data_IF_491354142869
#
_entry.id   IF_491354142869
#
_cell.length_a   1.000
_cell.length_b   1.000
_cell.length_c   1.000
_cell.angle_alpha   90.00
_cell.angle_beta   90.00
_cell.angle_gamma   90.00
#
_symmetry.space_group_name_H-M   'P 1'
#
loop_
_entity.id
_entity.type
_entity.pdbx_description
1 polymer ?
#
# COMPACT_ATOMS: atom_id res chain seq x y z
N UNK A 1 -15.92 -28.03 16.93
CA UNK A 1 -16.42 -26.73 16.04
C UNK A 1 -15.52 -25.78 15.97
N UNK A 2 -14.83 -25.48 15.28
CA UNK A 2 -13.67 -24.27 15.37
C UNK A 2 -14.07 -23.10 14.58
N UNK A 3 -14.74 -22.61 15.37
CA UNK A 3 -15.21 -20.87 14.75
C UNK A 3 -14.11 -20.17 15.18
N UNK A 4 -12.95 -20.25 14.50
CA UNK A 4 -11.55 -19.22 14.95
C UNK A 4 -11.84 -17.84 14.53
N UNK A 5 -12.40 -17.34 14.70
CA UNK A 5 -12.40 -16.03 14.76
C UNK A 5 -11.81 -15.27 13.03
N UNK A 6 -12.74 -15.74 12.13
CA UNK A 6 -12.72 -14.93 10.56
C UNK A 6 -13.13 -13.51 11.00
N UNK A 7 -13.51 -13.11 11.86
CA UNK A 7 -13.90 -11.30 12.34
C UNK A 7 -12.66 -10.71 12.57
N UNK A 8 -11.42 -10.99 13.55
CA UNK A 8 -10.57 -10.63 13.68
C UNK A 8 -9.62 -10.45 12.91
N UNK A 9 -9.43 -10.22 11.52
CA UNK A 9 -7.90 -9.83 10.56
C UNK A 9 -8.87 -8.22 9.95
N UNK A 10 -9.59 -7.70 10.78
CA UNK A 10 -10.07 -6.35 9.91
C UNK A 10 -9.08 -5.18 10.31
N UNK A 11 -7.83 -5.07 10.58
CA UNK A 11 -7.09 -3.95 11.47
C UNK A 11 -5.70 -4.11 10.67
N UNK A 12 -5.47 -3.79 9.36
CA UNK A 12 -4.18 -3.70 8.91
C UNK A 12 -3.70 -2.44 9.34
N UNK A 13 -2.47 -2.89 10.29
CA UNK A 13 -1.55 -2.13 10.82
C UNK A 13 -0.73 -1.21 9.84
N UNK A 14 0.01 0.11 9.97
CA UNK A 14 0.83 0.69 9.39
C UNK A 14 2.07 0.00 8.47
N UNK A 15 2.56 -0.73 9.81
CA UNK A 15 3.93 -1.80 9.40
C UNK A 15 3.10 -2.90 8.51
N UNK A 16 2.24 -3.30 8.59
CA UNK A 16 2.08 -4.11 7.98
C UNK A 16 1.60 -4.18 6.51
N UNK A 17 1.03 -2.67 6.33
CA UNK A 17 0.84 -2.26 5.29
C UNK A 17 2.16 -1.61 4.59
N UNK A 18 3.29 -1.47 4.97
CA UNK A 18 4.85 -1.15 4.85
C UNK A 18 5.01 -2.32 4.13
N UNK A 19 5.41 -3.46 5.20
CA UNK A 19 6.03 -4.54 4.73
C UNK A 19 5.53 -5.36 3.43
N UNK A 20 4.17 -4.98 3.20
CA UNK A 20 2.93 -5.59 2.33
C UNK A 20 3.66 -4.83 0.81
N UNK A 21 3.35 -3.64 1.01
CA UNK A 21 4.06 -2.94 -0.42
C UNK A 21 5.63 -2.83 -0.63
N UNK A 22 6.27 -2.94 0.23
CA UNK A 22 8.15 -3.78 0.01
C UNK A 22 8.03 -4.77 -0.23
N UNK A 23 7.25 -5.66 -0.34
CA UNK A 23 7.01 -6.84 -0.75
C UNK A 23 7.39 -6.64 -1.98
N UNK A 24 6.62 -5.67 -2.88
CA UNK A 24 6.37 -5.79 -4.04
C UNK A 24 7.43 -4.61 -4.48
N UNK A 25 8.44 -4.55 -4.64
CA UNK A 25 9.52 -3.39 -5.07
C UNK A 25 9.94 -3.06 -6.28
N UNK A 26 9.04 -3.80 -7.10
CA UNK A 26 9.06 -3.65 -8.56
C UNK A 26 7.67 -2.83 -8.83
N UNK A 27 6.48 -2.36 -8.20
CA UNK A 27 5.36 -2.17 -7.99
C UNK A 27 5.33 -0.95 -7.66
N UNK A 28 4.79 0.37 -7.98
CA UNK A 28 5.04 1.57 -8.00
C UNK A 28 3.20 2.13 -7.45
N UNK A 29 2.62 1.71 -6.74
CA UNK A 29 1.67 1.63 -6.01
C UNK A 29 1.63 3.59 -5.96
N UNK A 30 0.18 3.87 -6.78
CA UNK A 30 -0.24 5.34 -6.44
C UNK A 30 -1.70 5.44 -6.39
N UNK A 31 -2.45 4.50 -6.36
CA UNK A 31 -3.87 4.74 -5.71
C UNK A 31 -4.18 3.32 -4.43
N UNK A 32 -5.48 3.84 -4.12
CA UNK A 32 -6.48 2.78 -2.94
C UNK A 32 -7.36 2.81 -3.56
N UNK A 33 -8.18 2.01 -4.34
CA UNK A 33 -9.37 1.47 -4.66
C UNK A 33 -9.84 0.78 -3.64
N UNK A 34 -11.18 1.03 -3.50
CA UNK A 34 -12.67 -0.22 -3.42
C UNK A 34 -13.03 -1.10 -3.93
N UNK A 35 -13.36 -2.13 -4.43
CA UNK A 35 -14.17 -2.57 -5.21
C UNK A 35 -15.14 -3.75 -4.25
N UNK A 36 -16.65 -3.93 -4.28
CA UNK A 36 -17.54 -4.49 -4.22
C UNK A 36 -17.74 -5.40 -4.97
N UNK A 37 -17.42 -6.63 -4.26
CA UNK A 37 -17.51 -8.01 -5.27
C UNK A 37 -18.47 -8.69 -3.91
N UNK A 38 -20.13 -9.15 -4.78
CA UNK A 38 -20.98 -9.75 -4.09
C UNK A 38 -21.54 -8.07 -2.99
N UNK A 39 -21.37 -9.32 -1.44
CA UNK A 39 -21.64 -8.85 -0.45
C UNK A 39 -20.74 -7.95 0.42
N UNK A 40 -19.37 -8.27 -0.21
CA UNK A 40 -18.41 -7.75 0.52
C UNK A 40 -17.40 -6.54 -0.28
N UNK A 41 -17.02 -5.87 0.17
CA UNK A 41 -16.13 -4.87 -0.39
C UNK A 41 -14.72 -5.00 0.26
N UNK A 42 -14.32 -5.18 -1.01
CA UNK A 42 -12.55 -5.46 -0.79
C UNK A 42 -11.71 -4.23 -1.17
N UNK A 43 -10.56 -3.82 0.05
CA UNK A 43 -10.00 -3.08 -0.50
C UNK A 43 -8.35 -3.24 -1.26
N UNK A 44 -7.88 -2.46 -2.06
CA UNK A 44 -7.00 -2.95 -3.15
C UNK A 44 -5.93 -1.32 -3.15
N UNK A 45 -4.76 -1.75 -3.15
CA UNK A 45 -3.75 -0.77 -3.82
C UNK A 45 -3.38 -1.45 -5.32
N UNK A 46 -3.38 -0.01 -5.97
CA UNK A 46 -3.21 -0.23 -7.38
C UNK A 46 -2.16 0.65 -7.86
N UNK A 47 -1.53 0.28 -9.26
CA UNK A 47 -0.15 1.25 -10.14
C UNK A 47 -1.24 1.61 -10.97
N UNK A 48 -1.79 2.89 -11.29
CA UNK A 48 -2.28 3.41 -12.07
C UNK A 48 -1.53 4.06 -13.18
N UNK A 49 -0.10 4.17 -12.83
CA UNK A 49 0.87 4.60 -13.93
C UNK A 49 1.29 3.53 -14.81
N UNK A 50 0.93 1.90 -14.12
CA UNK A 50 1.25 0.95 -14.96
C UNK A 50 0.37 0.68 -16.11
N UNK A 51 0.84 0.32 -17.48
CA UNK A 51 0.17 -0.17 -18.56
C UNK A 51 -0.44 -1.69 -17.74
N UNK A 52 0.11 -2.37 -17.06
CA UNK A 52 -0.16 -3.72 -16.50
C UNK A 52 -1.10 -3.32 -14.89
N UNK A 53 -2.47 -3.81 -15.43
CA UNK A 53 -3.30 -3.21 -14.16
C UNK A 53 -2.86 -4.37 -12.45
N UNK A 54 -2.11 -3.55 -12.56
CA UNK A 54 -1.54 -4.37 -11.18
C UNK A 54 -2.23 -3.28 -10.16
N UNK A 55 -3.19 -4.85 -9.12
CA UNK A 55 -3.65 -4.43 -8.34
C UNK A 55 -3.75 -5.96 -7.04
N UNK A 56 -2.84 -5.39 -6.08
CA UNK A 56 -2.77 -5.95 -4.58
C UNK A 56 -4.01 -6.16 -3.31
N UNK A 57 -4.65 -6.75 -3.00
CA UNK A 57 -5.29 -7.34 -2.31
C UNK A 57 -5.18 -6.54 -0.60
N UNK A 58 -5.72 -5.44 -0.24
CA UNK A 58 -4.93 -5.63 1.53
C UNK A 58 -5.62 -6.12 2.42
N UNK A 59 -6.97 -5.90 1.99
CA UNK A 59 -8.00 -6.15 3.12
C UNK A 59 -9.57 -6.14 2.60
N UNK A 60 -10.42 -6.99 3.49
CA UNK A 60 -11.89 -6.51 3.50
C UNK A 60 -12.85 -5.23 4.49
N UNK A 61 -13.79 -4.91 3.77
CA UNK A 61 -14.22 -3.78 4.94
C UNK A 61 -15.84 -4.36 4.66
N UNK A 62 -16.54 -3.92 5.70
CA UNK A 62 -17.81 -4.46 6.19
C UNK A 62 -18.74 -3.82 5.74
N UNK A 63 -18.66 -2.74 5.31
CA UNK A 63 -19.55 -2.05 4.71
C UNK A 63 -18.91 -0.98 3.85
N UNK A 64 -19.61 -0.29 2.86
CA UNK A 64 -19.53 0.71 2.09
C UNK A 64 -18.15 1.73 2.65
N UNK A 65 -19.27 2.29 3.81
CA UNK A 65 -18.40 3.84 4.80
C UNK A 65 -16.86 3.23 5.10
N UNK A 66 -17.11 1.72 5.66
CA UNK A 66 -15.93 1.65 6.51
C UNK A 66 -14.67 0.92 4.92
N UNK A 67 -14.94 0.58 4.17
CA UNK A 67 -14.14 0.73 3.27
C UNK A 67 -13.83 2.32 2.52
N UNK A 68 -14.28 3.05 2.33
CA UNK A 68 -13.81 4.25 2.23
C UNK A 68 -13.16 5.10 3.41
N UNK A 69 -13.70 4.59 4.34
CA UNK A 69 -12.43 4.79 5.65
C UNK A 69 -10.94 4.29 5.42
N UNK A 70 -11.37 3.29 5.28
CA UNK A 70 -9.71 2.55 5.04
C UNK A 70 -8.84 3.25 3.39
N UNK A 71 -10.07 3.44 2.61
CA UNK A 71 -9.16 3.77 1.45
C UNK A 71 -8.59 5.14 1.84
N UNK A 72 -9.28 5.83 2.63
CA UNK A 72 -9.03 7.60 2.81
C UNK A 72 -7.22 7.12 4.19
N UNK A 73 -7.82 6.33 4.91
CA UNK A 73 -6.76 5.83 5.65
C UNK A 73 -5.57 5.20 5.08
N UNK A 74 -5.65 4.76 3.85
CA UNK A 74 -4.17 3.66 3.34
C UNK A 74 -4.01 4.65 2.58
N UNK A 75 -5.31 5.44 1.40
CA UNK A 75 -4.27 6.31 0.72
C UNK A 75 -2.93 7.38 1.32
N UNK A 76 -3.49 8.14 2.74
CA UNK A 76 -2.64 8.72 3.56
C UNK A 76 -1.17 7.80 3.73
N UNK A 77 -1.35 6.98 4.33
CA UNK A 77 -0.10 5.70 4.71
C UNK A 77 0.83 5.37 3.05
N UNK A 78 0.08 5.39 2.03
CA UNK A 78 0.65 5.46 0.59
C UNK A 78 1.66 6.81 0.21
N UNK A 79 0.96 7.69 0.89
CA UNK A 79 1.08 9.07 0.38
C UNK A 79 2.83 9.13 1.03
N UNK A 80 2.30 8.70 2.68
CA UNK A 80 3.50 8.65 3.45
C UNK A 80 5.13 7.48 2.96
N UNK A 81 4.53 6.54 2.68
CA UNK A 81 5.56 5.53 2.07
C UNK A 81 6.17 5.96 0.73
N UNK A 82 5.43 6.15 0.08
CA UNK A 82 6.09 7.55 -1.06
C UNK A 82 7.30 7.89 -0.83
N UNK A 83 6.55 8.67 0.18
CA UNK A 83 7.81 10.11 0.39
C UNK A 83 8.57 9.24 1.20
N UNK A 84 8.55 8.64 1.49
CA UNK A 84 9.73 8.14 2.42
C UNK A 84 10.57 7.46 1.52
N UNK A 85 10.04 6.90 0.71
CA UNK A 85 10.86 5.91 -1.03
C UNK A 85 11.16 7.19 -1.82
N UNK A 86 11.26 8.39 -1.54
CA UNK A 86 11.40 9.36 -2.56
C UNK A 86 12.87 9.84 -1.74
N UNK A 87 12.79 10.30 -0.14
CA UNK A 87 13.88 10.44 0.57
C UNK A 87 14.80 9.39 1.04
N UNK A 88 14.75 8.37 0.70
CA UNK A 88 15.53 7.03 0.66
C UNK A 88 16.29 7.61 -0.86
N UNK A 89 15.56 7.60 -2.23
CA UNK A 89 16.48 7.81 -3.47
C UNK A 89 16.98 8.55 -3.46
N UNK A 90 16.40 10.07 -3.14
CA UNK A 90 17.76 11.16 -3.15
C UNK A 90 18.74 10.88 -1.89
N UNK A 91 18.81 10.59 -1.01
CA UNK A 91 19.78 10.28 -0.09
C UNK A 91 20.77 9.45 -0.81
N UNK A 92 20.07 8.57 -1.52
CA UNK A 92 21.33 7.01 -2.14
C UNK A 92 22.01 8.27 -3.39
N UNK A 93 20.98 8.80 -3.92
CA UNK A 93 21.70 9.51 -5.44
C UNK A 93 23.20 10.51 -4.63
N UNK A 94 22.41 11.40 -3.53
CA UNK A 94 23.92 11.96 -2.92
C UNK A 94 24.94 11.45 -2.55
N UNK A 95 24.98 10.22 -1.93
CA UNK A 95 25.77 9.45 -1.63
C UNK A 95 26.58 9.40 -2.59
N UNK A 96 25.62 8.98 -3.77
CA UNK A 96 26.48 8.76 -5.09
C UNK A 96 27.41 9.54 -5.73
N UNK A 97 27.01 10.76 -5.76
CA UNK A 97 27.43 12.28 -5.94
C UNK A 97 28.63 12.53 -5.39
N UNK A 98 28.61 12.38 -4.01
CA UNK A 98 29.80 12.71 -3.14
C UNK A 98 30.89 11.51 -3.36
N UNK A 99 30.54 10.22 -3.38
CA UNK A 99 31.44 9.04 -3.62
C UNK A 99 32.24 9.61 -5.49
N UNK A 100 31.94 10.25 -6.15
CA UNK A 100 32.28 10.30 -7.72
C UNK A 100 33.15 11.74 -7.07
N UNK A 101 32.92 12.83 -6.65
CA UNK A 101 33.62 14.24 -6.51
C UNK A 101 34.74 13.56 -5.76
N UNK A 102 35.37 12.33 -5.15
CA UNK A 102 36.78 12.07 -4.67
C UNK A 102 37.45 11.48 -5.39
N UNK A 103 37.96 11.42 -6.86
CA UNK A 103 38.20 10.97 -7.85
C UNK A 103 39.18 12.07 -8.95
#
# INVERSE_FOLDING_TARGET
>A
MCALNYYQVNKVNYKQFENKLESWEKISFTAIIYSKYGVDFEVYAIDEHSNTKSRIFLCYAENEADAQKKVDQYSVWLAKFNSLARKRLSNEQAMRGALLQQE
#
